data_IF_139326812116
#
_entry.id   IF_139326812116
#
_cell.length_a   1.000
_cell.length_b   1.000
_cell.length_c   1.000
_cell.angle_alpha   90.00
_cell.angle_beta   90.00
_cell.angle_gamma   90.00
#
_symmetry.space_group_name_H-M   'P 1'
#
loop_
_entity.id
_entity.type
_entity.pdbx_description
1 polymer ?
#
# COMPACT_ATOMS: atom_id res chain seq x y z
N UNK A 1 -23.70 -51.89 -8.81
CA UNK A 1 -23.15 -51.60 -9.91
C UNK A 1 -23.04 -50.28 -10.74
N UNK A 2 -21.91 -49.13 -10.31
CA UNK A 2 -21.94 -47.65 -10.28
C UNK A 2 -22.00 -47.35 -11.65
N UNK A 3 -23.17 -46.58 -12.43
CA UNK A 3 -23.54 -45.83 -13.22
C UNK A 3 -22.01 -45.13 -14.07
N UNK A 4 -21.57 -46.18 -15.00
CA UNK A 4 -20.38 -45.92 -15.37
C UNK A 4 -20.58 -44.42 -16.79
N UNK A 5 -20.27 -43.37 -16.36
CA UNK A 5 -20.83 -42.27 -17.25
C UNK A 5 -20.04 -42.11 -17.98
N UNK A 6 -20.89 -42.60 -19.49
CA UNK A 6 -20.21 -42.68 -20.68
C UNK A 6 -19.78 -41.08 -21.28
N UNK A 7 -18.57 -41.33 -21.87
CA UNK A 7 -17.96 -39.85 -22.28
C UNK A 7 -18.46 -39.29 -23.19
N UNK A 8 -18.85 -38.07 -23.60
CA UNK A 8 -19.44 -37.19 -24.82
C UNK A 8 -18.52 -38.08 -26.38
N UNK A 9 -17.41 -38.45 -26.52
CA UNK A 9 -17.46 -39.22 -27.20
C UNK A 9 -17.75 -40.69 -27.62
N UNK A 10 -17.58 -41.49 -26.29
CA UNK A 10 -18.82 -42.48 -26.48
C UNK A 10 -20.10 -42.38 -26.70
N UNK A 11 -20.77 -41.51 -25.79
CA UNK A 11 -22.56 -41.24 -26.19
C UNK A 11 -22.53 -40.81 -27.80
N UNK A 12 -21.73 -40.22 -28.31
CA UNK A 12 -21.62 -40.04 -29.57
C UNK A 12 -21.66 -41.32 -30.64
N UNK A 13 -20.64 -42.17 -30.25
CA UNK A 13 -20.29 -43.27 -31.43
C UNK A 13 -21.60 -44.39 -31.11
N UNK A 14 -22.25 -44.20 -29.66
CA UNK A 14 -23.35 -44.74 -29.51
C UNK A 14 -24.97 -44.63 -30.17
N UNK A 15 -24.83 -43.38 -30.59
CA UNK A 15 -26.05 -42.45 -31.23
C UNK A 15 -25.60 -43.37 -32.91
N UNK A 16 -23.96 -43.23 -33.36
CA UNK A 16 -24.02 -43.54 -35.02
C UNK A 16 -24.24 -44.84 -34.72
N UNK A 17 -23.81 -45.42 -33.92
CA UNK A 17 -24.25 -46.94 -34.29
C UNK A 17 -26.05 -47.52 -33.95
N UNK A 18 -26.89 -46.52 -33.44
CA UNK A 18 -27.88 -46.79 -33.63
C UNK A 18 -28.58 -46.28 -34.64
N UNK A 19 -27.88 -45.20 -35.32
CA UNK A 19 -28.29 -44.98 -36.61
C UNK A 19 -28.30 -45.99 -37.45
N UNK A 20 -27.13 -46.33 -37.35
CA UNK A 20 -26.63 -47.34 -38.69
C UNK A 20 -27.47 -48.99 -38.52
N UNK A 21 -28.10 -49.11 -37.11
CA UNK A 21 -28.98 -50.10 -37.26
C UNK A 21 -30.48 -49.77 -36.96
N UNK A 22 -31.15 -48.55 -37.98
CA UNK A 22 -32.24 -48.28 -37.59
C UNK A 22 -32.76 -48.43 -39.39
N UNK A 23 -34.07 -48.86 -39.26
CA UNK A 23 -34.44 -48.28 -40.59
C UNK A 23 -35.81 -48.22 -40.74
N UNK A 24 -35.98 -46.95 -41.58
CA UNK A 24 -37.04 -46.07 -41.47
C UNK A 24 -37.24 -45.37 -40.76
N UNK A 25 -36.24 -44.79 -39.70
CA UNK A 25 -36.13 -44.01 -38.86
C UNK A 25 -36.85 -45.42 -37.05
N UNK A 26 -36.81 -46.35 -37.82
CA UNK A 26 -37.37 -47.50 -36.57
C UNK A 26 -36.00 -48.55 -35.77
N UNK A 27 -35.90 -48.52 -34.84
CA UNK A 27 -34.96 -49.23 -34.38
C UNK A 27 -35.66 -50.75 -34.22
N UNK A 28 -35.08 -51.73 -34.71
CA UNK A 28 -35.36 -53.57 -34.72
C UNK A 28 -35.88 -54.05 -32.60
N UNK A 29 -36.62 -54.77 -32.73
CA UNK A 29 -37.34 -55.36 -30.95
C UNK A 29 -35.41 -55.77 -31.22
N UNK A 30 -35.40 -55.56 -30.04
CA UNK A 30 -33.90 -56.05 -29.36
C UNK A 30 -32.51 -55.04 -28.94
N UNK A 31 -32.11 -54.48 -30.33
CA UNK A 31 -31.73 -53.59 -30.62
C UNK A 31 -30.52 -52.47 -29.56
N UNK A 32 -31.88 -52.09 -28.61
CA UNK A 32 -31.38 -51.55 -27.45
C UNK A 32 -30.99 -52.37 -26.43
N UNK A 33 -31.39 -53.28 -26.58
CA UNK A 33 -30.81 -54.44 -25.15
C UNK A 33 -29.27 -54.57 -25.43
N UNK A 34 -29.13 -55.01 -26.93
CA UNK A 34 -27.80 -55.49 -27.38
C UNK A 34 -26.56 -54.48 -27.25
N UNK A 35 -27.04 -53.02 -27.83
CA UNK A 35 -26.57 -51.89 -27.51
C UNK A 35 -26.15 -51.67 -26.07
N UNK A 36 -27.38 -51.69 -25.34
CA UNK A 36 -26.69 -51.57 -23.81
C UNK A 36 -25.79 -52.87 -22.88
N UNK A 37 -26.36 -53.66 -23.50
CA UNK A 37 -24.81 -54.71 -23.32
C UNK A 37 -23.52 -54.81 -24.01
N UNK A 38 -23.43 -54.32 -25.09
CA UNK A 38 -21.90 -54.07 -25.74
C UNK A 38 -20.72 -52.83 -25.49
N UNK A 39 -21.86 -52.04 -24.83
CA UNK A 39 -21.43 -50.64 -23.92
C UNK A 39 -21.38 -50.62 -22.27
N UNK A 40 -21.70 -52.06 -22.03
CA UNK A 40 -22.15 -51.58 -20.37
C UNK A 40 -22.64 -50.48 -19.92
N UNK A 41 -24.06 -49.83 -20.50
CA UNK A 41 -24.51 -49.36 -19.93
C UNK A 41 -25.99 -49.43 -19.78
N UNK A 42 -26.60 -48.63 -18.95
CA UNK A 42 -28.08 -49.00 -19.18
C UNK A 42 -29.06 -48.94 -20.28
N UNK A 43 -30.07 -49.62 -20.56
CA UNK A 43 -30.82 -49.71 -21.90
C UNK A 43 -31.63 -48.37 -21.52
N UNK A 44 -32.00 -47.51 -20.46
CA UNK A 44 -32.32 -46.47 -20.21
C UNK A 44 -31.73 -44.90 -21.07
N UNK A 45 -30.33 -45.29 -20.82
CA UNK A 45 -29.70 -43.97 -21.25
C UNK A 45 -29.41 -44.34 -22.96
N UNK A 46 -29.51 -45.70 -23.45
CA UNK A 46 -29.04 -45.86 -24.56
C UNK A 46 -30.80 -45.21 -24.95
N UNK A 47 -31.48 -45.58 -24.25
CA UNK A 47 -32.80 -44.85 -24.89
C UNK A 47 -32.93 -43.34 -24.95
N UNK A 48 -32.47 -42.66 -24.32
CA UNK A 48 -32.38 -41.20 -24.11
C UNK A 48 -31.26 -40.66 -25.34
N UNK A 49 -30.87 -41.34 -25.70
CA UNK A 49 -29.42 -41.01 -26.92
C UNK A 49 -30.34 -41.62 -27.86
N UNK A 50 -30.79 -42.03 -28.27
CA UNK A 50 -31.46 -42.73 -29.54
C UNK A 50 -32.66 -41.29 -29.38
N UNK A 51 -33.37 -40.99 -28.70
CA UNK A 51 -34.01 -39.83 -28.70
C UNK A 51 -33.29 -38.46 -29.13
N UNK A 52 -32.36 -38.05 -28.84
CA UNK A 52 -31.61 -36.84 -29.29
C UNK A 52 -30.62 -37.36 -30.43
N UNK A 53 -30.05 -38.71 -31.18
CA UNK A 53 -29.43 -38.90 -32.32
C UNK A 53 -31.06 -38.79 -33.30
N UNK A 54 -31.76 -39.66 -33.28
CA UNK A 54 -33.37 -39.46 -34.22
C UNK A 54 -34.01 -38.38 -34.33
N UNK A 55 -34.30 -37.30 -33.17
CA UNK A 55 -34.81 -35.86 -33.68
C UNK A 55 -33.81 -35.46 -35.11
N UNK A 56 -32.70 -34.95 -35.19
CA UNK A 56 -32.08 -34.40 -36.13
C UNK A 56 -31.97 -34.81 -37.92
N UNK A 57 -32.19 -36.30 -38.02
CA UNK A 57 -32.54 -37.06 -38.97
C UNK A 57 -34.03 -36.70 -39.80
N UNK A 58 -35.16 -36.12 -38.55
CA UNK A 58 -36.25 -35.69 -39.74
C UNK A 58 -36.09 -34.66 -40.04
N UNK A 59 -34.88 -33.37 -39.76
CA UNK A 59 -35.11 -31.98 -39.61
C UNK A 59 -33.50 -31.95 -40.84
N UNK A 60 -33.03 -32.85 -41.20
CA UNK A 60 -31.43 -33.13 -42.03
C UNK A 60 -30.02 -32.64 -41.48
N UNK A 61 -30.23 -32.30 -39.65
CA UNK A 61 -28.90 -31.61 -39.16
C UNK A 61 -28.46 -32.28 -38.68
N UNK A 62 -26.71 -32.24 -37.87
CA UNK A 62 -26.00 -33.17 -37.41
C UNK A 62 -26.46 -32.79 -35.82
N UNK A 63 -26.48 -34.54 -35.22
CA UNK A 63 -27.09 -34.46 -33.68
C UNK A 63 -25.83 -34.39 -32.71
N UNK A 64 -26.67 -34.35 -31.68
CA UNK A 64 -25.76 -33.82 -30.52
C UNK A 64 -26.58 -34.18 -29.51
N UNK A 65 -26.02 -35.64 -28.68
CA UNK A 65 -26.10 -36.58 -27.44
C UNK A 65 -25.44 -36.23 -26.31
N UNK A 66 -24.60 -35.12 -26.42
CA UNK A 66 -24.26 -34.54 -25.01
C UNK A 66 -24.78 -34.52 -23.54
N UNK A 67 -23.93 -35.15 -22.59
CA UNK A 67 -24.71 -35.20 -21.34
C UNK A 67 -25.01 -33.56 -20.54
N UNK A 68 -26.62 -33.11 -20.26
CA UNK A 68 -27.06 -32.11 -19.63
C UNK A 68 -26.75 -32.22 -17.93
N UNK A 69 -26.00 -33.27 -17.60
CA UNK A 69 -25.65 -33.32 -16.30
C UNK A 69 -24.24 -32.42 -16.34
N UNK A 70 -24.06 -31.01 -16.47
CA UNK A 70 -22.81 -30.88 -16.30
C UNK A 70 -22.49 -30.29 -14.71
N UNK A 71 -21.67 -31.50 -13.86
CA UNK A 71 -21.40 -31.05 -12.77
C UNK A 71 -22.57 -31.05 -12.05
N UNK A 72 -22.12 -30.70 -10.71
CA UNK A 72 -23.45 -30.31 -9.60
C UNK A 72 -23.95 -28.77 -9.56
N UNK A 73 -25.07 -28.78 -9.71
CA UNK A 73 -25.19 -27.68 -9.15
C UNK A 73 -25.02 -27.10 -7.71
N UNK A 74 -23.99 -26.21 -7.70
CA UNK A 74 -23.77 -25.82 -6.57
C UNK A 74 -24.54 -24.83 -6.22
N UNK A 75 -24.83 -24.45 -4.55
CA UNK A 75 -26.18 -23.11 -4.12
C UNK A 75 -25.59 -22.01 -4.93
N UNK A 76 -26.60 -21.38 -5.26
CA UNK A 76 -26.80 -20.37 -5.55
C UNK A 76 -25.73 -19.00 -4.85
N UNK A 77 -24.97 -18.79 -4.71
CA UNK A 77 -23.69 -17.40 -4.54
C UNK A 77 -25.02 -16.38 -3.95
N UNK A 78 -25.09 -15.94 -2.65
CA UNK A 78 -25.21 -14.50 -1.87
C UNK A 78 -24.40 -13.44 -2.43
N UNK A 79 -24.71 -12.21 -2.97
CA UNK A 79 -24.07 -11.28 -3.42
C UNK A 79 -24.38 -10.23 -2.79
N UNK A 80 -23.32 -9.00 -1.98
CA UNK A 80 -23.62 -8.07 -1.25
C UNK A 80 -24.88 -7.11 -1.80
N UNK A 81 -25.67 -6.86 -1.30
CA UNK A 81 -26.44 -5.62 -1.41
C UNK A 81 -25.99 -3.78 -1.42
N UNK A 82 -25.16 -3.88 -2.32
CA UNK A 82 -24.16 -2.33 -2.05
C UNK A 82 -24.92 -1.16 -2.05
N UNK A 83 -26.20 -1.12 -3.07
CA UNK A 83 -27.40 0.26 -2.50
C UNK A 83 -27.81 -0.24 -1.03
N UNK A 84 -28.34 -0.76 -0.44
CA UNK A 84 -28.66 -0.79 1.24
C UNK A 84 -27.44 -0.20 2.07
N UNK A 85 -26.22 -1.54 1.84
CA UNK A 85 -25.00 -1.12 2.45
C UNK A 85 -24.60 -0.04 2.27
N UNK A 86 -24.69 1.33 1.67
CA UNK A 86 -24.51 2.19 1.87
C UNK A 86 -25.40 3.16 2.70
N UNK A 87 -26.27 2.69 2.59
CA UNK A 87 -27.32 3.41 3.48
C UNK A 87 -27.38 3.06 5.05
N UNK A 88 -26.49 2.49 5.16
CA UNK A 88 -26.43 2.45 7.10
C UNK A 88 -25.29 3.29 7.52
N UNK A 89 -25.30 3.73 8.76
CA UNK A 89 -24.12 4.48 9.60
C UNK A 89 -22.74 3.90 9.47
N UNK A 90 -21.98 4.30 9.02
CA UNK A 90 -20.53 3.39 9.29
C UNK A 90 -20.55 3.84 10.41
N UNK A 91 -20.72 3.90 11.36
CA UNK A 91 -20.67 3.51 13.28
C UNK A 91 -21.27 2.30 13.31
N UNK A 92 -22.20 1.57 12.54
CA UNK A 92 -23.10 0.58 12.46
C UNK A 92 -22.36 -0.63 11.75
N UNK A 93 -21.40 -0.29 11.24
CA UNK A 93 -20.26 -1.02 10.54
C UNK A 93 -19.00 -1.12 10.44
N UNK A 94 -18.93 -0.68 11.74
CA UNK A 94 -17.25 -0.79 12.22
C UNK A 94 -16.73 -2.23 12.39
N UNK A 95 -17.54 -3.49 12.53
CA UNK A 95 -16.90 -4.87 12.80
C UNK A 95 -17.99 -5.46 11.78
N UNK A 96 -17.29 -6.46 11.13
CA UNK A 96 -17.95 -7.76 10.64
C UNK A 96 -19.22 -8.44 11.85
N UNK A 97 -19.18 -8.30 12.62
CA UNK A 97 -20.29 -8.46 13.53
C UNK A 97 -21.38 -7.29 13.46
N UNK A 98 -21.01 -6.36 14.05
CA UNK A 98 -22.26 -5.31 13.42
C UNK A 98 -23.13 -5.19 12.01
N UNK A 99 -21.97 -5.26 10.86
CA UNK A 99 -22.49 -5.43 10.11
C UNK A 99 -23.16 -6.47 9.48
N UNK A 100 -23.09 -7.97 9.90
CA UNK A 100 -23.76 -9.01 10.25
C UNK A 100 -25.48 -8.66 10.26
N UNK A 101 -25.45 -7.93 11.66
CA UNK A 101 -26.94 -8.22 12.09
C UNK A 101 -27.77 -6.94 11.39
N UNK A 102 -26.76 -5.99 10.63
CA UNK A 102 -27.69 -5.10 9.74
C UNK A 102 -28.16 -5.38 8.67
N UNK A 103 -27.00 -6.50 7.95
CA UNK A 103 -27.81 -7.16 6.64
C UNK A 103 -28.13 -8.63 6.70
N UNK A 104 -28.28 -9.12 8.01
CA UNK A 104 -29.08 -10.05 8.31
C UNK A 104 -28.30 -11.46 7.97
N UNK A 105 -27.42 -11.44 7.46
CA UNK A 105 -26.13 -12.65 7.05
C UNK A 105 -25.18 -13.01 7.87
N UNK A 106 -24.76 -14.07 7.54
CA UNK A 106 -24.06 -14.50 8.58
C UNK A 106 -22.41 -14.08 8.37
N UNK A 107 -21.72 -14.01 9.94
CA UNK A 107 -20.72 -13.17 9.56
C UNK A 107 -19.37 -14.01 8.70
N UNK A 108 -19.73 -15.46 8.37
CA UNK A 108 -18.81 -15.60 7.90
C UNK A 108 -19.06 -15.79 6.19
N UNK A 109 -20.33 -15.36 5.90
CA UNK A 109 -20.77 -14.51 4.09
C UNK A 109 -20.02 -13.23 4.63
N UNK A 110 -19.85 -12.27 5.44
CA UNK A 110 -19.26 -11.52 5.41
C UNK A 110 -17.84 -11.66 4.93
N UNK A 111 -17.55 -12.26 5.70
CA UNK A 111 -15.43 -12.78 6.08
C UNK A 111 -15.68 -12.89 4.43
N UNK A 112 -16.48 -14.10 3.84
CA UNK A 112 -15.90 -14.30 2.17
C UNK A 112 -16.17 -13.17 1.17
N UNK A 113 -17.43 -12.06 1.62
CA UNK A 113 -17.26 -10.79 0.66
C UNK A 113 -16.43 -10.50 0.37
N UNK A 114 -15.51 -10.01 1.99
CA UNK A 114 -14.15 -9.13 1.94
C UNK A 114 -12.93 -10.02 1.41
N UNK A 115 -12.75 -11.13 1.60
CA UNK A 115 -11.77 -12.01 0.87
C UNK A 115 -11.93 -11.89 -0.36
N UNK A 116 -13.10 -12.06 -0.80
CA UNK A 116 -13.54 -12.36 -2.40
C UNK A 116 -13.21 -10.58 -3.17
N UNK A 117 -13.18 -9.67 -2.76
CA UNK A 117 -12.81 -7.93 -2.96
C UNK A 117 -14.04 -7.92 -3.08
N UNK A 118 -15.38 -7.91 -2.93
CA UNK A 118 -16.82 -7.48 -3.07
C UNK A 118 -17.14 -6.80 -2.13
N UNK A 119 -16.67 -6.93 -0.96
CA UNK A 119 -16.16 -5.57 0.28
C UNK A 119 -15.54 -5.01 0.72
N UNK A 120 -15.09 -4.00 0.88
CA UNK A 120 -13.62 -3.36 1.69
C UNK A 120 -13.71 -2.83 2.52
N UNK A 121 -13.18 -3.16 3.74
CA UNK A 121 -13.64 -2.54 4.96
C UNK A 121 -12.65 -0.98 4.62
N UNK A 122 -13.41 0.00 5.54
CA UNK A 122 -12.96 1.69 5.16
C UNK A 122 -12.08 1.91 6.42
N UNK A 123 -10.83 1.96 6.06
CA UNK A 123 -9.79 2.21 7.34
C UNK A 123 -9.65 3.81 7.45
N UNK A 124 -10.61 3.65 8.09
CA UNK A 124 -10.38 5.72 9.05
C UNK A 124 -8.94 5.56 9.07
N UNK A 125 -8.25 7.16 8.14
CA UNK A 125 -7.33 7.58 8.13
C UNK A 125 -7.06 7.94 9.67
N UNK A 126 -5.80 7.09 10.50
CA UNK A 126 -5.41 7.27 11.80
C UNK A 126 -5.43 8.78 12.10
N UNK A 127 -6.46 9.36 12.64
CA UNK A 127 -6.44 10.75 13.31
C UNK A 127 -6.56 10.31 14.31
N UNK A 128 -5.31 10.24 15.22
CA UNK A 128 -4.94 10.05 16.71
C UNK A 128 -5.40 11.02 17.39
N UNK A 129 -6.25 10.95 18.36
CA UNK A 129 -6.33 12.09 19.39
C UNK A 129 -5.20 12.41 20.27
N UNK A 130 -5.25 13.99 19.93
CA UNK A 130 -3.99 14.73 20.13
C UNK A 130 -4.63 15.21 21.80
N UNK A 131 -3.44 15.48 22.36
CA UNK A 131 -3.41 16.08 23.60
C UNK A 131 -2.57 17.58 23.58
N UNK A 132 -2.97 18.62 24.05
CA UNK A 132 -2.21 20.13 24.21
C UNK A 132 -0.72 20.21 24.21
N UNK A 133 0.00 19.13 24.56
CA UNK A 133 1.49 18.71 24.31
C UNK A 133 1.71 18.21 22.93
N UNK A 134 0.88 16.99 22.63
CA UNK A 134 1.57 16.80 20.95
C UNK A 134 0.96 17.96 19.86
N UNK A 135 -0.18 18.93 20.12
CA UNK A 135 -0.38 20.00 19.08
C UNK A 135 1.16 21.19 19.56
N UNK A 136 1.01 21.14 20.73
CA UNK A 136 2.63 22.10 20.47
C UNK A 136 3.42 21.65 19.50
N UNK A 137 4.25 20.75 20.20
CA UNK A 137 5.17 19.94 19.44
C UNK A 137 5.21 19.97 17.95
N UNK A 138 3.82 19.46 17.39
CA UNK A 138 3.38 19.69 15.64
C UNK A 138 3.26 21.06 15.15
N UNK A 139 3.06 22.32 16.00
CA UNK A 139 3.41 23.30 15.63
C UNK A 139 4.46 23.69 15.62
N UNK A 140 5.61 23.05 16.26
CA UNK A 140 6.73 23.61 16.65
C UNK A 140 7.77 23.05 15.50
N UNK A 141 7.09 21.48 15.25
CA UNK A 141 8.20 21.03 14.11
C UNK A 141 7.93 22.33 13.07
N UNK A 142 6.32 22.20 12.70
CA UNK A 142 6.07 22.78 11.40
C UNK A 142 7.01 24.15 10.94
N UNK A 143 7.26 24.84 12.49
CA UNK A 143 7.96 26.33 12.51
C UNK A 143 9.33 26.05 12.32
N UNK A 144 9.91 25.05 12.98
CA UNK A 144 11.52 24.48 12.45
C UNK A 144 11.80 24.31 11.21
N UNK A 145 10.50 23.80 10.94
CA UNK A 145 11.05 23.04 9.17
C UNK A 145 11.03 24.62 7.90
N UNK A 146 10.77 26.07 8.85
CA UNK A 146 11.03 26.76 8.14
C UNK A 146 12.23 27.66 7.56
N UNK A 147 12.44 28.23 6.74
CA UNK A 147 13.57 29.11 6.50
C UNK A 147 13.17 30.41 6.02
N UNK A 148 13.57 31.82 6.69
CA UNK A 148 13.43 33.05 6.72
C UNK A 148 15.02 33.82 5.56
N UNK A 149 14.80 34.03 4.67
CA UNK A 149 15.18 34.67 3.69
C UNK A 149 14.83 36.30 3.68
N UNK A 150 15.51 37.11 3.32
CA UNK A 150 15.57 38.65 3.19
C UNK A 150 16.62 38.69 1.93
N UNK A 151 15.05 39.22 0.89
CA UNK A 151 15.12 39.53 -0.54
C UNK A 151 15.74 40.58 -0.94
N UNK A 152 16.94 40.65 -1.43
CA UNK A 152 17.46 42.28 -1.62
C UNK A 152 16.56 41.96 -3.19
N UNK A 153 15.41 43.94 -3.60
CA UNK A 153 14.89 43.59 -4.74
C UNK A 153 15.79 44.06 -5.69
N UNK A 154 16.70 43.07 -6.93
CA UNK A 154 17.17 43.87 -7.94
C UNK A 154 16.87 45.04 -8.71
N UNK A 155 15.68 45.55 -8.07
CA UNK A 155 15.19 47.17 -8.71
C UNK A 155 15.85 48.34 -7.11
N UNK A 156 16.81 48.99 -7.17
CA UNK A 156 17.47 50.04 -6.38
C UNK A 156 16.23 51.39 -6.16
N UNK A 157 15.25 51.02 -5.34
CA UNK A 157 14.52 51.97 -4.95
C UNK A 157 14.35 51.93 -3.59
N UNK A 158 14.73 52.99 -3.59
CA UNK A 158 15.15 53.75 -2.08
C UNK A 158 14.11 53.36 -1.04
N UNK A 159 12.89 53.38 -1.43
CA UNK A 159 11.72 53.10 -0.54
C UNK A 159 11.00 52.04 -0.55
N UNK A 160 12.03 50.60 -1.10
CA UNK A 160 11.29 49.16 -1.22
C UNK A 160 11.85 48.46 0.33
N UNK A 161 10.71 48.34 0.93
CA UNK A 161 11.42 47.61 2.27
C UNK A 161 12.09 45.97 1.62
N UNK A 162 12.99 45.46 2.41
CA UNK A 162 13.37 44.20 2.49
C UNK A 162 11.43 43.48 2.68
N UNK A 163 11.41 42.41 1.31
CA UNK A 163 10.53 41.62 1.50
C UNK A 163 11.31 39.82 2.14
N UNK A 164 10.47 40.32 2.92
CA UNK A 164 11.09 39.05 3.74
C UNK A 164 10.09 37.79 3.11
N UNK A 165 11.28 36.93 2.30
CA UNK A 165 10.80 35.62 2.14
C UNK A 165 10.66 34.60 3.28
N UNK A 166 9.23 33.54 3.28
CA UNK A 166 9.29 32.39 4.46
C UNK A 166 9.11 31.39 3.90
N UNK A 167 9.98 30.07 3.43
CA UNK A 167 10.11 28.98 2.95
C UNK A 167 10.04 28.31 3.28
N UNK A 168 9.42 26.57 3.63
CA UNK A 168 10.28 25.40 3.94
C UNK A 168 12.13 24.94 3.96
N UNK A 169 12.62 24.81 4.72
CA UNK A 169 13.85 24.29 4.91
C UNK A 169 13.98 23.35 3.39
N UNK A 170 15.01 23.54 2.56
CA UNK A 170 15.17 21.76 1.46
C UNK A 170 15.22 21.13 2.56
N UNK A 171 14.46 19.80 2.46
CA UNK A 171 14.96 18.25 2.34
C UNK A 171 16.22 17.66 2.18
N UNK A 172 17.30 18.10 1.56
CA UNK A 172 17.80 17.69 0.89
C UNK A 172 19.09 17.03 1.52
N UNK A 173 18.97 17.44 2.76
CA UNK A 173 19.89 16.12 3.80
C UNK A 173 18.89 15.40 4.91
N UNK A 174 17.83 15.17 4.87
CA UNK A 174 16.89 14.50 5.90
C UNK A 174 16.26 13.14 4.40
N UNK A 175 16.68 12.36 5.11
CA UNK A 175 16.05 10.99 4.86
C UNK A 175 15.01 10.49 5.89
N UNK A 176 13.94 10.32 5.65
CA UNK A 176 12.70 9.63 5.98
C UNK A 176 13.00 8.14 5.84
N UNK A 177 13.01 7.19 6.75
CA UNK A 177 13.59 5.64 6.69
C UNK A 177 13.05 4.51 5.07
N UNK A 178 14.20 4.82 4.42
CA UNK A 178 14.08 3.86 3.60
C UNK A 178 14.32 5.04 2.01
N UNK A 179 13.74 6.11 2.01
CA UNK A 179 13.75 7.61 1.19
C UNK A 179 14.24 8.97 1.44
N UNK A 180 14.36 9.44 0.26
CA UNK A 180 15.38 10.87 0.20
C UNK A 180 14.48 11.75 -0.58
N UNK A 181 14.61 12.42 -0.49
CA UNK A 181 13.94 13.77 -1.17
C UNK A 181 14.99 13.57 -2.30
N UNK A 182 14.99 13.19 -4.05
CA UNK A 182 15.52 13.42 -4.97
C UNK A 182 15.62 15.24 -4.97
N UNK A 183 17.21 14.77 -5.72
CA UNK A 183 17.74 16.43 -6.02
C UNK A 183 18.20 16.45 -6.78
N UNK A 184 17.98 17.63 -7.74
CA UNK A 184 18.00 17.90 -9.29
C UNK A 184 18.95 19.10 -9.13
N UNK A 185 19.81 19.66 -10.08
CA UNK A 185 20.20 20.56 -10.23
C UNK A 185 19.69 21.84 -10.38
N UNK A 186 20.27 23.27 -10.48
CA UNK A 186 19.16 24.64 -10.64
C UNK A 186 19.02 24.50 -12.27
N UNK A 187 19.74 23.19 -13.14
CA UNK A 187 19.00 23.55 -14.52
C UNK A 187 17.78 22.62 -14.61
N UNK A 188 17.45 22.24 -13.82
CA UNK A 188 16.58 20.69 -13.45
C UNK A 188 16.98 19.37 -13.87
N UNK A 189 18.05 18.99 -14.64
CA UNK A 189 18.90 17.50 -14.60
C UNK A 189 18.23 16.66 -13.04
N UNK A 190 18.46 15.60 -13.11
CA UNK A 190 18.26 14.36 -12.05
C UNK A 190 19.64 14.26 -11.14
N UNK A 191 20.30 15.12 -10.09
CA UNK A 191 21.33 14.51 -9.58
C UNK A 191 21.11 13.38 -8.46
N UNK A 192 20.16 13.12 -7.84
CA UNK A 192 20.03 12.22 -6.88
C UNK A 192 18.50 11.43 -6.80
N UNK A 193 17.93 10.60 -7.00
CA UNK A 193 16.89 9.62 -7.11
C UNK A 193 15.90 9.92 -6.20
N UNK A 194 16.62 9.60 -4.99
CA UNK A 194 16.15 9.95 -3.50
C UNK A 194 15.78 8.23 -3.02
N UNK A 195 16.87 7.77 -3.42
CA UNK A 195 16.45 6.30 -3.10
C UNK A 195 17.91 5.94 -2.50
N UNK A 196 17.62 5.15 -1.22
CA UNK A 196 19.02 4.61 -0.49
C UNK A 196 19.06 3.77 -0.85
N UNK A 197 17.87 2.94 -0.40
CA UNK A 197 17.33 1.17 -0.51
C UNK A 197 16.64 0.60 0.50
N UNK A 198 15.68 -0.46 0.62
CA UNK A 198 14.88 -0.96 0.98
C UNK A 198 15.64 -2.40 2.01
N UNK A 199 15.71 -2.17 3.29
CA UNK A 199 16.01 -3.61 3.51
C UNK A 199 15.09 -4.00 5.00
N UNK A 200 14.28 -5.01 4.20
CA UNK A 200 13.26 -5.96 4.49
C UNK A 200 14.03 -6.67 5.95
N UNK A 201 13.03 -6.49 6.87
CA UNK A 201 13.64 -7.40 8.07
C UNK A 201 13.16 -9.21 8.05
N UNK A 202 14.51 -9.46 7.30
CA UNK A 202 14.41 -10.76 6.77
C UNK A 202 15.92 -11.72 7.14
N UNK A 203 16.09 -13.32 7.45
CA UNK A 203 16.84 -13.79 7.55
C UNK A 203 16.84 -15.34 6.41
N UNK A 204 17.35 -15.35 6.42
CA UNK A 204 17.57 -16.36 5.21
C UNK A 204 17.86 -18.14 6.60
N UNK A 205 17.52 -18.73 5.88
CA UNK A 205 16.87 -20.12 6.79
C UNK A 205 16.68 -21.19 5.98
N UNK A 206 17.49 -22.72 6.21
CA UNK A 206 17.04 -23.88 5.44
C UNK A 206 15.88 -24.03 6.10
N UNK A 207 14.89 -24.47 5.01
CA UNK A 207 13.23 -25.05 5.20
C UNK A 207 13.65 -26.60 5.97
N UNK A 208 12.65 -25.98 7.04
CA UNK A 208 12.17 -27.16 7.68
C UNK A 208 11.55 -28.62 7.58
N UNK A 209 10.64 -28.28 6.24
CA UNK A 209 9.88 -29.19 5.90
C UNK A 209 9.69 -29.32 4.32
N UNK A 210 9.67 -30.58 3.98
CA UNK A 210 9.32 -30.33 2.24
C UNK A 210 8.20 -30.05 1.60
N UNK A 211 8.04 -28.98 1.15
CA UNK A 211 6.84 -28.84 0.48
C UNK A 211 6.63 -29.33 -1.26
N UNK A 212 5.33 -28.55 -1.65
CA UNK A 212 5.40 -29.09 -3.22
C UNK A 212 6.04 -28.33 -4.31
N UNK A 213 6.65 -26.94 -3.51
CA UNK A 213 7.49 -25.83 -4.50
C UNK A 213 8.69 -25.96 -4.11
N UNK A 214 9.08 -26.55 -2.90
CA UNK A 214 10.62 -26.58 -2.05
C UNK A 214 10.57 -27.82 -1.36
N UNK A 215 12.28 -28.31 -1.83
CA UNK A 215 12.63 -29.43 -1.21
C UNK A 215 13.54 -28.90 0.38
N UNK A 216 13.26 -30.04 1.46
CA UNK A 216 13.98 -29.73 2.45
C UNK A 216 15.18 -29.33 2.89
N UNK A 217 15.62 -28.37 3.13
CA UNK A 217 17.12 -27.59 3.40
C UNK A 217 17.36 -26.34 2.42
N UNK A 218 16.29 -26.24 1.40
CA UNK A 218 16.37 -25.35 0.44
C UNK A 218 16.69 -23.74 1.42
N UNK A 219 17.44 -22.96 1.17
CA UNK A 219 17.87 -21.51 1.67
C UNK A 219 15.88 -20.87 1.48
N UNK A 220 15.43 -20.07 2.69
CA UNK A 220 14.44 -19.87 2.70
C UNK A 220 14.49 -18.51 3.66
N UNK A 221 13.88 -17.44 2.71
CA UNK A 221 13.43 -15.71 3.62
C UNK A 221 12.37 -16.17 4.23
N UNK A 222 12.62 -15.83 5.45
CA UNK A 222 11.66 -15.68 6.54
C UNK A 222 11.74 -14.56 7.69
N UNK A 223 10.26 -13.51 7.69
CA UNK A 223 10.76 -12.58 8.72
C UNK A 223 10.77 -12.70 9.71
N UNK A 224 11.70 -12.05 10.51
CA UNK A 224 12.00 -11.71 11.27
C UNK A 224 10.76 -11.51 11.88
N UNK A 225 10.57 -12.29 13.39
CA UNK A 225 8.80 -11.99 13.56
C UNK A 225 8.94 -10.76 14.73
N UNK A 226 9.91 -11.26 15.40
CA UNK A 226 10.28 -9.81 16.74
C UNK A 226 11.48 -8.86 16.33
N UNK A 227 10.78 -7.66 15.97
CA UNK A 227 11.97 -6.50 15.65
C UNK A 227 11.91 -5.79 17.07
N UNK A 228 13.65 -6.16 17.67
CA UNK A 228 13.71 -5.43 18.92
C UNK A 228 14.71 -4.22 18.51
N UNK A 229 15.43 -3.95 19.51
CA UNK A 229 16.04 -2.69 19.51
C UNK A 229 17.41 -2.72 18.80
N UNK A 230 18.15 -4.02 19.02
CA UNK A 230 18.85 -4.72 18.71
C UNK A 230 18.93 -4.69 17.04
N UNK A 231 18.02 -5.49 16.60
CA UNK A 231 17.81 -5.82 15.49
C UNK A 231 17.48 -4.18 14.57
N UNK A 232 16.82 -3.33 15.20
CA UNK A 232 16.39 -2.42 14.54
C UNK A 232 17.69 -1.52 14.24
N UNK A 233 18.82 -1.88 15.66
CA UNK A 233 20.01 -1.14 15.61
C UNK A 233 20.81 -1.40 14.12
N UNK A 234 21.36 -2.89 14.51
CA UNK A 234 22.11 -3.68 13.38
C UNK A 234 21.82 -2.92 11.85
N UNK A 235 20.35 -3.18 11.71
CA UNK A 235 20.34 -2.75 10.38
C UNK A 235 20.55 -1.52 10.14
N UNK A 236 20.14 -0.27 11.14
CA UNK A 236 20.92 1.14 10.47
C UNK A 236 21.81 1.07 10.04
N UNK A 237 23.23 0.42 11.21
CA UNK A 237 24.46 0.07 11.38
C UNK A 237 25.23 -0.32 10.18
N UNK A 238 24.52 -1.72 9.80
CA UNK A 238 25.24 -2.35 8.68
C UNK A 238 24.45 -2.39 7.50
N UNK A 239 23.50 -1.44 7.07
CA UNK A 239 22.97 -1.88 6.07
C UNK A 239 22.35 -0.51 5.33
N UNK A 240 21.71 0.56 6.42
CA UNK A 240 21.26 1.92 5.81
C UNK A 240 22.37 2.98 5.88
N UNK A 241 23.55 3.03 7.02
CA UNK A 241 24.46 3.58 7.04
C UNK A 241 25.56 3.52 5.49
N UNK A 242 25.93 1.96 5.47
CA UNK A 242 26.82 2.11 4.22
C UNK A 242 25.94 2.52 3.00
N UNK A 243 24.72 1.76 2.67
CA UNK A 243 23.86 2.92 1.71
C UNK A 243 24.05 4.39 1.45
N UNK A 244 23.86 4.92 2.45
CA UNK A 244 23.63 6.26 2.68
C UNK A 244 24.96 6.58 1.95
N UNK A 245 26.21 6.61 2.74
CA UNK A 245 27.20 6.80 2.49
C UNK A 245 27.71 6.54 0.90
N UNK A 246 27.43 5.61 0.32
CA UNK A 246 27.93 4.81 -0.79
C UNK A 246 26.96 5.81 -2.08
N UNK A 247 25.85 6.44 -2.12
CA UNK A 247 25.08 6.57 -2.74
C UNK A 247 24.92 8.45 -2.70
N UNK A 248 25.42 8.68 -1.26
CA UNK A 248 25.60 10.42 -1.49
C UNK A 248 26.55 11.00 -2.21
N UNK A 249 25.48 11.80 -2.53
CA UNK A 249 26.04 13.19 -3.42
C UNK A 249 27.47 12.97 -3.28
N UNK A 250 28.14 13.44 -4.22
CA UNK A 250 29.41 13.81 -3.90
C UNK A 250 29.24 15.96 -4.11
N UNK A 251 30.25 16.01 -3.04
CA UNK A 251 29.82 17.87 -2.66
C UNK A 251 28.79 18.08 -1.83
N UNK A 252 28.13 17.50 -1.58
CA UNK A 252 26.74 17.60 -0.61
C UNK A 252 27.25 17.44 0.41
N UNK A 253 26.53 18.31 1.91
CA UNK A 253 26.77 17.91 3.03
C UNK A 253 26.79 16.83 3.60
N UNK A 254 27.67 16.56 4.69
CA UNK A 254 27.87 15.52 4.96
C UNK A 254 27.00 15.05 6.27
N UNK A 255 26.58 16.39 6.32
CA UNK A 255 25.24 16.60 7.91
C UNK A 255 24.41 16.27 7.22
N UNK A 256 23.46 14.68 7.89
CA UNK A 256 22.70 14.06 7.43
C UNK A 256 21.66 14.11 8.52
N UNK A 257 20.47 13.95 8.40
CA UNK A 257 19.22 14.15 9.73
C UNK A 257 18.39 12.33 9.73
N UNK A 258 18.44 11.61 10.02
CA UNK A 258 17.61 10.23 9.65
C UNK A 258 16.46 10.65 10.20
N UNK A 259 14.93 10.95 9.65
CA UNK A 259 13.68 10.62 10.26
C UNK A 259 13.66 9.14 10.94
N UNK A 260 13.62 8.76 12.23
CA UNK A 260 12.49 7.48 12.86
C UNK A 260 11.25 7.53 12.36
N UNK A 261 10.58 6.79 12.35
CA UNK A 261 8.87 6.34 13.08
C UNK A 261 8.98 6.29 14.61
N UNK A 262 8.14 6.88 14.52
CA UNK A 262 7.73 6.81 16.64
C UNK A 262 7.20 5.90 17.08
N UNK A 263 7.43 4.32 16.35
CA UNK A 263 7.20 2.75 16.97
C UNK A 263 8.25 2.56 17.39
N UNK A 264 8.31 2.13 18.72
CA UNK A 264 9.36 1.69 19.72
C UNK A 264 10.26 0.25 18.68
N UNK A 265 11.15 -0.57 18.66
CA UNK A 265 11.86 0.20 19.50
C UNK A 265 12.72 1.49 19.19
N UNK A 266 13.22 2.21 19.79
CA UNK A 266 14.14 3.36 19.62
C UNK A 266 15.74 3.48 19.51
N UNK A 267 16.32 3.66 18.75
CA UNK A 267 17.84 4.07 18.88
C UNK A 267 17.91 5.79 19.08
N UNK A 268 19.03 5.46 20.16
CA UNK A 268 19.18 6.99 20.80
C UNK A 268 20.61 7.86 20.36
N UNK A 269 20.22 8.49 20.08
CA UNK A 269 21.94 9.34 19.17
C UNK A 269 23.11 9.13 20.11
N UNK A 270 23.14 9.25 21.47
CA UNK A 270 24.25 8.76 22.33
C UNK A 270 24.72 7.20 21.95
N UNK A 271 23.66 6.43 21.54
CA UNK A 271 24.64 5.08 21.14
C UNK A 271 26.06 4.94 20.66
N UNK A 272 26.96 4.35 21.48
CA UNK A 272 27.99 4.20 20.90
C UNK A 272 28.74 3.88 19.22
N UNK A 273 27.79 2.52 19.25
CA UNK A 273 27.95 1.92 18.25
C UNK A 273 27.59 2.47 16.88
N UNK A 274 26.33 3.25 17.21
CA UNK A 274 25.61 4.17 16.14
C UNK A 274 26.15 4.97 16.19
N UNK A 275 27.22 5.99 17.17
CA UNK A 275 27.96 7.41 16.58
C UNK A 275 29.38 7.05 16.29
N UNK A 276 29.39 5.75 16.58
CA UNK A 276 30.96 5.23 15.69
C UNK A 276 30.60 4.97 13.89
N UNK A 277 29.23 4.50 13.69
CA UNK A 277 29.11 4.28 12.11
C UNK A 277 28.50 5.59 11.58
N UNK A 278 27.67 6.27 12.08
CA UNK A 278 27.52 7.73 11.47
C UNK A 278 28.29 8.95 11.98
N UNK A 279 29.50 8.89 12.25
CA UNK A 279 30.66 10.05 12.45
C UNK A 279 31.92 9.62 11.95
N UNK A 280 32.01 8.09 10.81
CA UNK A 280 32.91 7.40 10.02
C UNK A 280 33.07 8.45 9.04
N UNK A 281 33.89 8.61 8.38
CA UNK A 281 34.05 8.47 6.62
C UNK A 281 33.83 10.43 6.55
N UNK A 282 34.04 11.10 7.50
CA UNK A 282 33.36 12.50 7.78
C UNK A 282 32.42 12.92 7.65
N UNK A 283 31.17 11.82 7.83
CA UNK A 283 29.86 12.11 7.65
C UNK A 283 29.65 12.67 9.31
N UNK A 284 28.44 13.11 9.35
CA UNK A 284 27.73 13.32 10.68
C UNK A 284 26.27 13.18 10.78
N UNK A 285 25.53 11.99 10.89
CA UNK A 285 24.40 11.22 10.64
C UNK A 285 23.58 11.51 11.92
N UNK A 286 22.85 11.75 12.18
CA UNK A 286 22.12 12.13 13.36
C UNK A 286 20.43 11.51 13.14
N UNK A 287 20.08 10.93 14.04
CA UNK A 287 18.56 10.99 14.37
C UNK A 287 18.10 11.35 14.60
N UNK A 288 16.56 11.58 14.40
CA UNK A 288 15.67 12.31 14.80
C UNK A 288 14.02 12.28 14.93
N UNK A 289 13.38 12.41 14.99
CA UNK A 289 11.78 11.23 15.22
C UNK A 289 10.72 12.30 14.94
N UNK A 290 9.39 12.38 14.29
CA UNK A 290 8.55 13.47 14.22
C UNK A 290 7.80 13.42 15.64
N UNK A 291 6.69 14.33 15.48
CA UNK A 291 5.95 14.85 16.68
C UNK A 291 5.23 13.37 17.02
N UNK A 292 4.97 12.94 18.48
CA UNK A 292 4.12 11.62 19.29
C UNK A 292 2.85 11.92 17.80
N UNK A 293 2.19 10.61 17.68
CA UNK A 293 0.99 10.83 17.03
C UNK A 293 0.61 11.69 16.13
N UNK A 294 1.75 11.77 14.83
CA UNK A 294 1.81 12.27 13.67
C UNK A 294 1.91 11.56 12.56
N UNK A 295 0.85 10.36 12.27
CA UNK A 295 1.59 9.91 11.31
C UNK A 295 1.17 10.93 9.86
N UNK A 296 0.89 11.59 9.93
CA UNK A 296 1.00 12.78 8.59
C UNK A 296 1.86 13.61 8.28
N UNK A 297 2.88 13.24 10.03
CA UNK A 297 3.91 14.16 9.49
C UNK A 297 4.99 12.90 9.16
N UNK A 298 4.49 12.08 8.91
CA UNK A 298 5.35 10.93 7.98
C UNK A 298 5.36 10.55 6.83
N UNK A 299 6.32 11.27 5.71
CA UNK A 299 6.18 10.90 3.69
C UNK A 299 5.79 9.44 3.42
N UNK A 300 6.48 8.31 4.29
CA UNK A 300 6.39 6.60 4.41
C UNK A 300 5.09 6.69 4.66
N UNK A 301 3.89 7.32 5.43
CA UNK A 301 2.63 7.28 5.56
C UNK A 301 1.60 8.08 5.11
N UNK A 302 2.17 9.59 4.57
CA UNK A 302 1.11 10.05 3.57
C UNK A 302 1.18 9.78 2.29
N UNK A 303 2.32 8.80 1.89
CA UNK A 303 2.13 8.91 0.40
C UNK A 303 2.90 7.83 -0.04
N UNK A 304 3.92 7.29 0.35
CA UNK A 304 4.65 6.21 0.26
C UNK A 304 4.05 5.28 -0.06
N UNK A 305 3.84 4.44 1.29
CA UNK A 305 3.22 3.10 1.70
C UNK A 305 1.95 2.81 0.88
N UNK A 306 0.93 3.79 1.01
CA UNK A 306 0.13 4.00 -0.52
C UNK A 306 -0.10 3.86 -1.84
N UNK A 307 0.89 4.44 -2.22
CA UNK A 307 1.45 4.26 -3.76
C UNK A 307 2.15 2.77 -3.88
N UNK A 308 2.97 2.28 -2.88
CA UNK A 308 3.74 0.68 -2.76
C UNK A 308 2.66 -0.13 -2.40
N UNK A 309 1.40 0.00 -1.93
CA UNK A 309 0.28 -0.86 -1.61
C UNK A 309 -0.51 -1.09 -2.87
N UNK A 310 -0.62 0.26 -3.73
CA UNK A 310 -1.52 0.27 -5.03
C UNK A 310 -0.32 -0.40 -6.47
N UNK A 311 0.61 -0.45 -6.14
CA UNK A 311 1.36 -1.44 -6.95
C UNK A 311 1.59 -2.54 -6.76
N UNK A 312 1.57 -3.07 -5.29
CA UNK A 312 2.05 -4.39 -4.95
C UNK A 312 0.70 -5.26 -5.32
N UNK A 313 -0.60 -4.63 -5.29
CA UNK A 313 -2.07 -5.15 -5.55
C UNK A 313 -2.22 -5.43 -6.97
N UNK A 314 -1.21 -4.79 -7.77
CA UNK A 314 -1.36 -5.14 -9.53
C UNK A 314 -0.58 -6.83 -9.45
N UNK A 315 0.91 -6.87 -8.38
CA UNK A 315 1.39 -7.96 -8.71
C UNK A 315 1.19 -9.49 -8.05
N UNK A 316 0.69 -10.65 -7.78
CA UNK A 316 0.19 -11.36 -7.60
C UNK A 316 1.19 -11.93 -6.95
N UNK A 317 2.07 -11.87 -5.85
CA UNK A 317 3.07 -13.30 -4.90
C UNK A 317 2.43 -14.41 -4.01
N UNK A 318 2.87 -15.49 -4.66
CA UNK A 318 2.96 -16.65 -3.93
C UNK A 318 3.50 -16.93 -3.13
N UNK A 319 4.34 -16.40 -2.63
CA UNK A 319 5.54 -17.24 -1.41
C UNK A 319 6.47 -15.09 -0.98
N UNK A 320 7.07 -15.27 0.24
CA UNK A 320 7.96 -14.10 0.70
C UNK A 320 8.76 -13.54 -0.28
N UNK A 321 9.93 -14.49 -1.02
CA UNK A 321 10.34 -14.17 -1.83
C UNK A 321 10.50 -13.45 -3.06
N UNK A 322 9.10 -13.59 -3.91
CA UNK A 322 8.17 -13.08 -4.80
C UNK A 322 7.61 -12.18 -4.82
N UNK A 323 7.31 -11.98 -3.18
CA UNK A 323 6.30 -10.81 -2.26
C UNK A 323 7.76 -9.47 -2.48
N UNK A 324 8.91 -9.80 -1.50
CA UNK A 324 10.00 -8.67 -1.00
C UNK A 324 10.98 -8.40 -2.67
N UNK A 325 10.85 -9.05 -3.41
CA UNK A 325 11.36 -9.19 -4.90
C UNK A 325 10.38 -7.97 -5.78
N UNK A 326 8.78 -8.18 -5.35
CA UNK A 326 8.10 -7.37 -5.85
C UNK A 326 7.93 -6.21 -5.28
N UNK A 327 8.66 -5.89 -4.44
CA UNK A 327 8.18 -4.47 -3.67
C UNK A 327 9.35 -4.16 -3.66
N UNK A 328 10.73 -4.31 -3.86
CA UNK A 328 12.00 -4.24 -4.23
C UNK A 328 11.64 -3.67 -5.58
N UNK A 329 11.36 -4.07 -6.60
CA UNK A 329 11.17 -3.81 -8.01
C UNK A 329 10.11 -2.22 -8.10
N UNK A 330 9.29 -2.35 -6.95
CA UNK A 330 8.06 -1.39 -7.21
C UNK A 330 9.12 0.02 -6.49
N UNK A 331 10.00 -0.16 -5.76
CA UNK A 331 10.69 0.59 -4.83
C UNK A 331 11.54 1.34 -6.29
N UNK A 332 12.21 0.30 -6.51
CA UNK A 332 13.09 0.99 -7.69
C UNK A 332 12.34 1.68 -8.97
N UNK A 333 11.51 1.33 -9.33
CA UNK A 333 10.64 1.83 -10.37
C UNK A 333 10.14 2.86 -10.11
N UNK A 334 10.02 3.72 -8.73
CA UNK A 334 9.36 4.40 -8.35
C UNK A 334 9.59 5.80 -9.30
N UNK A 335 9.21 6.87 -9.46
CA UNK A 335 9.13 7.93 -10.16
C UNK A 335 9.68 8.94 -9.05
N UNK A 336 11.12 9.39 -9.39
CA UNK A 336 11.68 10.67 -8.14
C UNK A 336 10.82 11.54 -8.39
N UNK A 337 10.14 11.84 -9.34
CA UNK A 337 9.10 13.23 -9.75
C UNK A 337 7.75 13.13 -8.61
N UNK A 338 6.94 11.54 -8.61
CA UNK A 338 6.24 10.96 -7.52
C UNK A 338 6.54 11.58 -6.07
N UNK A 339 8.11 10.91 -5.87
CA UNK A 339 8.43 11.35 -4.72
C UNK A 339 8.54 12.65 -4.35
N UNK A 340 8.99 13.28 -5.54
CA UNK A 340 8.95 15.31 -5.07
C UNK A 340 7.53 15.47 -4.59
N UNK A 341 6.55 15.15 -5.25
CA UNK A 341 5.28 15.29 -4.50
C UNK A 341 4.64 15.32 -3.07
N UNK A 342 5.38 13.57 -2.90
CA UNK A 342 4.88 13.87 -1.52
C UNK A 342 5.47 14.73 -0.66
N UNK A 343 6.67 15.17 -0.69
CA UNK A 343 7.31 16.56 -0.11
C UNK A 343 6.64 17.32 0.14
N UNK A 344 5.85 18.14 -1.09
CA UNK A 344 5.16 19.00 -0.96
C UNK A 344 3.72 18.93 -0.26
N UNK A 345 3.40 17.52 0.15
CA UNK A 345 2.33 16.98 0.71
C UNK A 345 2.42 17.30 2.00
N UNK A 346 3.62 16.67 2.54
CA UNK A 346 4.05 17.24 3.76
C UNK A 346 4.46 18.61 3.74
N UNK A 347 4.59 19.35 3.40
CA UNK A 347 4.88 20.92 3.70
C UNK A 347 3.38 21.46 4.16
N UNK A 348 2.73 21.13 2.46
CA UNK A 348 1.30 21.54 2.76
C UNK A 348 0.07 20.90 4.35
N UNK A 349 0.61 19.73 4.88
CA UNK A 349 0.03 19.73 5.65
C UNK A 349 0.78 20.30 6.98
N UNK A 350 2.22 20.84 7.11
CA UNK A 350 2.37 21.74 8.31
C UNK A 350 1.69 23.11 8.19
N UNK A 351 1.58 23.30 6.90
CA UNK A 351 0.55 24.62 6.60
C UNK A 351 -0.40 24.55 7.55
N UNK A 352 -1.52 23.21 7.35
CA UNK A 352 -2.56 22.81 7.56
C UNK A 352 -2.28 22.96 9.41
N UNK A 353 -1.90 22.31 9.88
CA UNK A 353 -1.26 22.40 11.19
C UNK A 353 -0.88 23.47 11.62
N UNK A 354 0.04 24.68 11.33
CA UNK A 354 -0.34 25.93 11.85
C UNK A 354 -1.56 27.19 11.88
N UNK A 355 -2.31 26.22 10.66
CA UNK A 355 -3.58 26.99 10.47
C UNK A 355 -4.77 26.61 11.49
N UNK A 356 -4.62 25.05 11.83
CA UNK A 356 -5.06 24.75 13.11
C UNK A 356 -4.61 24.54 14.37
N UNK A 357 -3.89 24.98 14.48
CA UNK A 357 -2.96 25.18 16.19
C UNK A 357 -2.78 24.01 16.33
N UNK A 358 -1.86 23.35 15.58
CA UNK A 358 -1.46 21.78 16.21
C UNK A 358 -2.47 21.04 15.91
N UNK A 359 -4.06 20.83 15.70
CA UNK A 359 -4.93 19.91 15.41
C UNK A 359 -4.23 18.89 14.37
N UNK A 360 -5.23 17.91 14.14
CA UNK A 360 -5.11 16.79 13.07
C UNK A 360 -6.52 16.88 12.31
N UNK A 361 -7.55 18.15 12.45
CA UNK A 361 -8.85 17.63 11.95
C UNK A 361 -8.63 18.54 11.04
N UNK A 362 -8.49 18.26 9.94
CA UNK A 362 -8.07 18.88 8.16
C UNK A 362 -7.89 17.78 7.37
N UNK A 363 -8.42 17.99 5.99
CA UNK A 363 -8.17 17.09 5.02
C UNK A 363 -6.79 17.51 4.60
N UNK A 364 -6.17 16.61 4.18
CA UNK A 364 -4.96 17.09 3.38
C UNK A 364 -4.83 17.71 1.55
N UNK A 365 -4.73 18.73 2.02
CA UNK A 365 -4.88 19.77 0.78
C UNK A 365 -4.37 19.15 -0.49
N UNK A 366 -4.86 19.17 -1.42
CA UNK A 366 -4.60 18.79 -3.06
C UNK A 366 -4.39 20.43 -3.95
N UNK A 367 -3.18 20.45 -4.37
CA UNK A 367 -2.85 21.54 -4.89
C UNK A 367 -2.85 21.29 -6.62
N UNK A 368 -3.27 20.42 -7.06
CA UNK A 368 -2.79 19.79 -8.44
C UNK A 368 -1.58 19.83 -8.86
N UNK A 369 -0.64 19.21 -8.07
CA UNK A 369 0.76 18.82 -8.51
C UNK A 369 0.97 18.69 -9.62
N UNK A 370 0.35 17.36 -10.39
CA UNK A 370 0.67 16.87 -11.78
C UNK A 370 0.24 18.50 -12.84
N UNK A 371 -0.82 19.12 -12.83
CA UNK A 371 -0.87 20.18 -13.58
C UNK A 371 0.61 20.94 -13.10
N UNK A 372 0.80 21.51 -12.49
CA UNK A 372 1.54 22.28 -11.82
C UNK A 372 3.33 21.92 -12.44
N UNK A 373 3.42 20.97 -12.53
CA UNK A 373 4.49 20.18 -13.05
C UNK A 373 4.68 19.90 -14.22
N UNK A 374 3.57 19.83 -14.87
CA UNK A 374 2.68 19.49 -16.68
C UNK A 374 3.23 21.04 -17.32
N UNK A 375 3.18 22.52 -16.46
CA UNK A 375 3.17 23.41 -17.06
C UNK A 375 4.87 24.06 -16.46
N UNK A 376 5.53 23.37 -16.03
CA UNK A 376 6.73 23.72 -15.27
C UNK A 376 6.65 24.80 -14.34
N UNK A 377 5.60 25.35 -13.08
CA UNK A 377 5.37 25.69 -12.40
C UNK A 377 5.52 25.12 -11.07
N UNK A 378 6.07 23.66 -10.84
CA UNK A 378 5.80 23.23 -9.76
C UNK A 378 7.15 23.40 -8.88
N UNK A 379 6.54 24.32 -7.54
CA UNK A 379 7.67 24.56 -6.43
C UNK A 379 8.30 23.64 -6.20
N UNK A 380 9.54 23.58 -5.42
CA UNK A 380 10.55 22.97 -4.98
C UNK A 380 9.92 22.49 -3.50
N UNK A 381 9.90 24.34 -3.19
CA UNK A 381 9.76 24.35 -1.63
C UNK A 381 8.24 25.42 -1.30
N UNK A 382 7.15 25.15 -0.49
CA UNK A 382 5.93 26.07 -0.33
C UNK A 382 6.61 27.42 0.61
N UNK A 383 6.03 28.58 -0.27
CA UNK A 383 6.06 29.57 0.91
C UNK A 383 5.49 29.65 1.71
N UNK A 384 5.03 29.86 2.70
CA UNK A 384 4.72 30.20 4.27
C UNK A 384 4.02 31.71 4.10
N UNK A 385 2.76 32.05 4.64
CA UNK A 385 2.97 33.51 4.85
C UNK A 385 2.73 33.82 5.71
N UNK A 386 3.78 34.65 6.17
CA UNK A 386 4.70 36.03 7.20
C UNK A 386 3.17 36.00 8.21
N UNK A 387 2.19 36.17 8.37
CA UNK A 387 0.78 36.47 9.39
C UNK A 387 0.22 35.23 9.75
N UNK A 388 0.30 33.88 8.85
CA UNK A 388 0.00 32.59 9.76
C UNK A 388 1.74 32.31 10.31
N UNK A 389 2.35 32.96 10.25
CA UNK A 389 3.72 32.24 10.78
C UNK A 389 3.59 32.99 12.29
N UNK A 390 3.85 34.49 12.22
CA UNK A 390 3.05 35.15 13.00
C UNK A 390 2.35 34.74 14.08
N UNK A 391 1.48 34.24 14.04
CA UNK A 391 -0.42 34.23 14.80
C UNK A 391 0.60 32.74 15.01
N UNK A 392 0.40 32.01 14.80
CA UNK A 392 1.43 30.61 14.97
C UNK A 392 2.15 30.45 16.24
N UNK A 393 3.26 31.11 16.20
CA UNK A 393 4.32 31.52 16.87
C UNK A 393 3.25 32.64 18.23
N UNK A 394 2.44 33.71 18.49
CA UNK A 394 1.94 34.20 19.30
C UNK A 394 1.33 33.43 19.85
N UNK A 395 0.52 32.16 19.61
CA UNK A 395 -0.35 31.47 19.91
C UNK A 395 0.57 30.45 20.86
N UNK A 396 1.97 30.27 20.24
CA UNK A 396 2.71 29.21 21.48
C UNK A 396 3.31 30.27 22.67
N UNK A 397 3.20 31.28 22.10
CA UNK A 397 3.77 32.03 23.58
C UNK A 397 2.94 32.60 24.56
N UNK A 398 0.99 32.47 23.94
CA UNK A 398 -0.09 32.77 24.60
C UNK A 398 0.02 31.25 25.69
N UNK A 399 -0.16 30.25 24.99
CA UNK A 399 -0.32 28.90 25.65
C UNK A 399 1.29 28.68 26.92
N UNK A 400 2.52 29.16 26.15
CA UNK A 400 3.29 29.14 27.74
C UNK A 400 3.50 30.22 28.91
N UNK A 401 2.41 31.40 28.54
CA UNK A 401 1.98 32.31 29.48
C UNK A 401 1.11 31.66 30.68
N UNK A 402 -0.06 31.28 30.08
CA UNK A 402 -1.37 30.52 30.70
C UNK A 402 -0.66 29.21 31.16
N UNK A 403 -0.37 28.23 30.67
CA UNK A 403 -0.22 26.49 31.19
C UNK A 403 0.59 26.50 32.05
N UNK A 404 1.51 27.36 32.41
CA UNK A 404 2.71 27.57 33.49
C UNK A 404 3.73 26.35 33.15
N UNK A 405 3.95 26.18 31.37
CA UNK A 405 5.12 25.10 30.69
C UNK A 405 6.17 25.21 30.69
N UNK A 406 6.50 26.36 31.96
CA UNK A 406 8.19 26.83 31.32
C UNK A 406 9.17 25.84 31.28
N UNK A 407 9.04 24.93 32.50
CA UNK A 407 9.95 23.97 32.64
C UNK A 407 9.92 23.03 31.89
N UNK A 408 8.75 22.47 30.73
CA UNK A 408 8.85 21.93 29.12
C UNK A 408 9.70 22.53 28.27
N UNK A 409 9.04 23.66 28.55
CA UNK A 409 9.91 24.63 27.35
C UNK A 409 11.79 24.68 27.38
N UNK A 410 11.59 24.67 28.85
CA UNK A 410 13.26 24.81 28.90
C UNK A 410 13.81 23.34 28.78
N UNK A 411 13.44 22.14 28.97
CA UNK A 411 13.95 20.85 29.14
C UNK A 411 14.13 20.83 27.32
N UNK A 412 13.36 21.41 26.72
CA UNK A 412 14.09 21.33 25.10
C UNK A 412 14.68 22.18 24.26
N UNK A 413 15.41 23.03 25.19
CA UNK A 413 16.47 23.42 24.47
C UNK A 413 16.44 24.64 23.70
N UNK A 414 15.33 25.74 24.03
CA UNK A 414 15.09 26.70 23.49
C UNK A 414 14.77 28.09 24.56
N UNK A 415 15.93 29.01 24.32
CA UNK A 415 15.72 30.76 24.87
C UNK A 415 15.45 31.14 23.09
N UNK A 416 14.26 31.68 23.64
CA UNK A 416 13.50 32.94 22.36
C UNK A 416 14.74 33.90 22.38
#
# INVERSE_FOLDING_TARGET
MGATCLSEKGRHEVGVYLLQKSVNGKLARGVMTETAAKWSISRRTVGEIWKLASKPLLVGQKFDVKSKRIGNANRKRLLPDVEFIKKIDIKEMDTMYRLHIQIGVSVGTIHSWVKEGLLKAHSSPLHPKLNDVNKIQRMKHALQSLVIEQVEQETFDLNAIPTTEIKFKEMSHIIHMDEKWPVYSPEGELLFDGKIGMFPFTKQQPAARRSRYRQRGTMETKAIESITKEVTKAWIIEKVIPAIKSKWPEGASKHILIQQDNAKPHIKNDDPEFMAAATSDGFNIELFFHPPNSPDLNTNDLGYFRALQSLQSAKKANNVDELVNSVMQVFNDYSPTKLNRIFLTLQSVMVEIMKAKGHNNFSIPHMGKAHLEAIGMLLRNLMVDEVLVRECVENLMEIRQTQGLEHLINQLGYNV
#
